data_IF_073582023060
#
_entry.id   IF_073582023060
#
_cell.length_a   1.000
_cell.length_b   1.000
_cell.length_c   1.000
_cell.angle_alpha   90.00
_cell.angle_beta   90.00
_cell.angle_gamma   90.00
#
_symmetry.space_group_name_H-M   'P 1'
#
loop_
_entity.id
_entity.type
_entity.pdbx_description
1 polymer ?
#
# COMPACT_ATOMS: atom_id res chain seq x y z
N UNK A 1 -20.28 22.80 18.91
CA UNK A 1 -20.03 21.14 19.58
C UNK A 1 -18.98 20.98 18.68
N UNK A 2 -17.98 20.34 19.23
CA UNK A 2 -17.55 19.58 18.19
C UNK A 2 -17.51 18.26 19.29
N UNK A 3 -18.22 17.29 17.84
CA UNK A 3 -18.71 15.70 17.64
C UNK A 3 -17.19 15.38 18.10
N UNK A 4 -16.93 14.57 19.13
CA UNK A 4 -15.55 13.53 19.37
C UNK A 4 -16.47 12.24 18.78
N UNK A 5 -15.77 11.33 18.10
CA UNK A 5 -16.72 10.49 17.58
C UNK A 5 -16.25 9.20 18.59
N UNK A 6 -15.47 9.43 19.52
CA UNK A 6 -15.00 7.89 19.81
C UNK A 6 -14.37 8.35 21.10
N UNK A 7 -15.70 7.65 22.17
CA UNK A 7 -15.85 8.50 23.38
C UNK A 7 -15.24 7.72 24.59
N UNK A 8 -14.45 6.70 24.40
CA UNK A 8 -14.00 5.81 25.50
C UNK A 8 -12.43 5.00 24.50
N UNK A 9 -11.63 5.81 24.51
CA UNK A 9 -9.85 4.51 24.50
C UNK A 9 -9.17 5.37 25.41
N UNK A 10 -8.46 4.85 25.80
CA UNK A 10 -7.34 5.60 26.59
C UNK A 10 -6.69 6.33 25.82
N UNK A 11 -5.84 7.63 25.93
CA UNK A 11 -5.37 8.41 25.46
C UNK A 11 -3.69 7.98 24.41
N UNK A 12 -4.45 7.55 23.64
CA UNK A 12 -3.44 7.08 22.76
C UNK A 12 -2.27 8.07 22.65
N UNK A 13 -1.12 7.54 23.00
CA UNK A 13 0.13 8.65 23.02
C UNK A 13 0.53 7.96 21.73
N UNK A 14 1.56 9.08 20.39
CA UNK A 14 1.66 8.87 19.38
C UNK A 14 3.33 9.20 19.30
N UNK A 15 3.86 8.27 19.28
CA UNK A 15 5.79 8.61 19.53
C UNK A 15 5.82 7.94 18.06
N UNK A 16 7.23 8.63 17.72
CA UNK A 16 8.14 7.96 15.98
C UNK A 16 9.05 7.19 16.50
N UNK A 17 9.42 5.91 15.81
CA UNK A 17 10.98 5.17 15.67
C UNK A 17 12.14 6.30 15.01
N UNK A 18 13.01 5.82 15.47
CA UNK A 18 14.18 6.66 14.99
C UNK A 18 14.17 7.11 13.22
N UNK A 19 13.24 6.39 12.40
CA UNK A 19 12.99 6.46 11.07
C UNK A 19 11.87 6.94 11.08
N UNK A 20 11.52 8.14 11.99
CA UNK A 20 9.91 8.56 12.00
C UNK A 20 8.72 7.86 11.94
N UNK A 21 8.75 6.66 11.67
CA UNK A 21 7.27 5.89 11.12
C UNK A 21 6.80 6.13 13.22
N UNK A 22 4.99 6.64 12.79
CA UNK A 22 4.35 6.59 13.95
C UNK A 22 3.95 5.63 14.31
N UNK A 23 3.81 5.13 15.60
CA UNK A 23 2.98 3.96 16.46
C UNK A 23 2.61 4.60 18.00
N UNK A 24 1.52 3.85 18.10
CA UNK A 24 0.98 4.21 19.92
C UNK A 24 2.10 3.53 20.90
N UNK A 25 2.19 4.59 21.61
CA UNK A 25 2.88 4.23 22.70
C UNK A 25 1.94 3.37 23.42
N UNK A 26 2.73 2.59 25.19
CA UNK A 26 2.15 1.56 25.71
C UNK A 26 1.30 0.91 25.10
N UNK A 27 0.98 0.57 24.07
CA UNK A 27 0.73 -0.87 23.24
C UNK A 27 1.56 -1.45 22.23
N UNK A 28 1.27 -3.37 21.60
CA UNK A 28 1.88 -3.54 21.09
C UNK A 28 0.58 -4.73 20.49
N UNK A 29 -0.60 -4.59 20.93
CA UNK A 29 -1.61 -4.73 20.55
C UNK A 29 -2.23 -4.25 19.18
N UNK A 30 -1.95 -3.38 18.79
CA UNK A 30 -2.82 -2.01 17.93
C UNK A 30 -1.45 -1.29 17.41
N UNK A 31 -1.46 -1.87 15.87
CA UNK A 31 -0.61 -1.14 14.89
C UNK A 31 -1.16 -0.19 13.73
N UNK A 32 -0.97 0.43 13.46
CA UNK A 32 -0.97 1.69 11.94
C UNK A 32 0.15 1.95 11.42
N UNK A 33 -0.41 2.51 10.02
CA UNK A 33 0.49 2.87 8.96
C UNK A 33 -0.80 4.16 8.28
N UNK A 34 0.34 5.01 7.64
CA UNK A 34 -0.51 5.97 7.02
C UNK A 34 0.64 6.17 5.69
N UNK A 35 -0.07 6.42 4.41
CA UNK A 35 0.42 7.18 2.97
C UNK A 35 -0.26 7.89 2.68
N UNK A 36 0.02 8.78 1.61
CA UNK A 36 -0.71 10.26 1.01
C UNK A 36 -0.02 10.19 -0.17
N UNK A 37 -1.00 10.71 -1.19
CA UNK A 37 -0.92 10.95 -2.48
C UNK A 37 -1.25 12.50 -2.89
N UNK A 38 -0.73 13.32 -3.43
CA UNK A 38 -1.87 14.60 -4.12
C UNK A 38 -2.85 15.17 -3.03
N UNK A 39 -4.21 15.19 -3.29
CA UNK A 39 -5.12 15.25 -2.26
C UNK A 39 -5.52 14.08 -1.38
N UNK A 40 -5.26 12.51 -1.62
CA UNK A 40 -5.35 11.02 -1.17
C UNK A 40 -4.91 10.92 0.06
N UNK A 41 -5.25 10.65 0.95
CA UNK A 41 -4.59 9.92 2.16
C UNK A 41 -5.26 8.50 2.58
N UNK A 42 -4.03 7.02 2.62
CA UNK A 42 -4.93 6.47 3.53
C UNK A 42 -4.59 5.83 4.62
N UNK A 43 -5.08 5.28 5.57
CA UNK A 43 -4.18 4.87 7.11
C UNK A 43 -5.15 3.46 7.00
N UNK A 44 -4.73 2.29 7.57
CA UNK A 44 -4.46 1.18 7.97
C UNK A 44 -4.04 0.73 9.29
N UNK A 45 -5.13 -0.33 10.18
CA UNK A 45 -5.21 -0.52 11.05
C UNK A 45 -5.15 -1.56 11.63
N UNK A 46 -4.22 -2.57 12.05
CA UNK A 46 -4.30 -3.92 12.55
C UNK A 46 -3.66 -4.31 14.03
N UNK A 47 -4.32 -5.47 14.41
CA UNK A 47 -3.45 -6.31 15.37
C UNK A 47 -2.01 -7.31 15.42
N UNK A 48 -1.66 -6.86 14.09
CA UNK A 48 -0.25 -7.23 13.78
C UNK A 48 0.23 -6.28 13.07
N UNK A 49 1.67 -6.08 12.83
CA UNK A 49 2.46 -4.78 11.84
C UNK A 49 2.16 -4.73 10.67
N UNK A 50 1.92 -3.73 10.12
CA UNK A 50 1.12 -3.59 9.07
C UNK A 50 1.46 -2.30 8.78
N UNK A 51 1.90 -1.91 7.02
CA UNK A 51 2.21 -0.77 6.42
C UNK A 51 1.34 -0.83 5.22
N UNK A 52 0.98 0.57 4.94
CA UNK A 52 0.38 0.66 3.27
C UNK A 52 1.21 2.21 2.60
N UNK A 53 1.01 1.55 1.28
CA UNK A 53 1.54 2.79 0.19
C UNK A 53 0.07 3.14 -0.37
N UNK A 54 0.29 4.31 -0.84
CA UNK A 54 -0.65 4.67 -1.63
C UNK A 54 -0.39 5.89 -3.06
N UNK A 55 -0.25 5.08 -4.25
CA UNK A 55 -0.23 6.73 -5.27
C UNK A 55 -1.17 6.68 -6.26
N UNK A 56 -0.97 8.21 -6.47
CA UNK A 56 -2.31 8.33 -8.02
C UNK A 56 -1.84 7.87 -9.43
N UNK A 57 -1.87 7.13 -10.18
CA UNK A 57 -1.59 7.26 -11.36
C UNK A 57 -1.28 8.22 -12.71
N UNK A 58 -0.41 8.50 -12.48
CA UNK A 58 -0.02 9.76 -13.53
C UNK A 58 1.35 9.69 -13.72
N UNK A 59 1.34 10.51 -15.15
CA UNK A 59 2.62 10.16 -15.65
C UNK A 59 3.97 10.83 -14.96
N UNK A 60 5.28 9.92 -15.31
CA UNK A 60 6.54 10.30 -14.84
C UNK A 60 7.47 9.67 -15.51
N UNK A 61 8.64 9.66 -15.19
CA UNK A 61 9.72 9.49 -15.92
C UNK A 61 10.12 7.66 -15.63
N UNK A 62 8.99 6.75 -16.37
CA UNK A 62 8.72 5.88 -15.51
C UNK A 62 10.37 4.88 -15.37
N UNK A 63 10.58 4.83 -17.05
CA UNK A 63 12.01 4.08 -17.13
C UNK A 63 13.46 4.06 -16.16
N UNK A 64 13.74 5.92 -15.87
CA UNK A 64 14.56 5.71 -15.27
C UNK A 64 14.29 5.47 -13.55
N UNK A 65 13.44 5.49 -13.11
CA UNK A 65 12.77 5.40 -12.16
C UNK A 65 13.08 3.61 -11.94
N UNK A 66 12.64 3.09 -12.63
CA UNK A 66 12.45 1.38 -13.41
C UNK A 66 13.70 1.22 -13.13
N UNK A 67 14.59 1.64 -13.54
CA UNK A 67 16.28 1.48 -13.88
C UNK A 67 16.59 1.71 -12.35
N UNK A 68 16.12 2.14 -11.46
CA UNK A 68 16.83 2.91 -10.00
C UNK A 68 16.15 1.71 -8.73
N UNK A 69 14.71 1.72 -9.18
CA UNK A 69 14.16 1.35 -8.04
C UNK A 69 13.81 -0.59 -8.12
N UNK A 70 13.52 -1.18 -9.24
CA UNK A 70 13.08 -2.62 -9.83
C UNK A 70 14.21 -3.38 -10.64
N UNK A 71 13.94 -4.62 -9.98
CA UNK A 71 14.40 -5.37 -10.77
C UNK A 71 14.60 -6.01 -12.40
N UNK A 72 15.44 -6.38 -13.27
CA UNK A 72 15.59 -6.47 -14.25
C UNK A 72 14.28 -7.25 -14.73
N UNK A 73 13.28 -8.20 -14.28
CA UNK A 73 12.13 -8.73 -14.45
C UNK A 73 11.30 -7.87 -14.20
N UNK A 74 11.17 -7.18 -13.56
CA UNK A 74 10.24 -6.26 -12.63
C UNK A 74 10.15 -5.05 -14.03
N UNK A 75 11.55 -4.65 -14.37
CA UNK A 75 11.65 -3.77 -15.35
C UNK A 75 11.00 -4.19 -16.63
N UNK A 76 11.67 -5.45 -17.33
CA UNK A 76 11.22 -6.10 -18.51
C UNK A 76 9.52 -5.66 -18.64
N UNK A 77 8.93 -6.25 -17.95
CA UNK A 77 7.34 -6.55 -17.59
C UNK A 77 6.88 -5.15 -17.86
N UNK A 78 7.39 -4.13 -17.12
CA UNK A 78 6.69 -2.34 -17.40
C UNK A 78 7.22 -2.18 -18.92
N UNK A 79 8.41 -2.31 -19.31
CA UNK A 79 8.59 -1.85 -20.96
C UNK A 79 7.57 -3.26 -21.63
N UNK A 80 6.54 -3.89 -21.32
CA UNK A 80 5.41 -4.60 -21.91
C UNK A 80 4.53 -4.10 -21.65
N UNK A 81 4.10 -3.23 -20.30
CA UNK A 81 2.57 -2.78 -20.45
C UNK A 81 2.01 -2.07 -21.32
N UNK A 82 0.85 -2.49 -21.40
CA UNK A 82 0.03 -2.07 -22.16
C UNK A 82 -1.03 -0.89 -21.18
N UNK A 83 -0.79 -0.34 -19.43
CA UNK A 83 -0.93 0.41 -18.92
C UNK A 83 -0.06 0.68 -17.61
N UNK A 84 1.35 1.11 -18.23
CA UNK A 84 2.31 1.62 -17.78
C UNK A 84 2.40 2.19 -15.96
N UNK A 85 1.33 3.45 -15.94
CA UNK A 85 1.31 3.78 -14.90
C UNK A 85 0.77 2.85 -13.63
N UNK A 86 -0.16 2.24 -13.93
CA UNK A 86 -0.92 1.67 -13.19
C UNK A 86 0.00 0.08 -12.65
N UNK A 87 1.12 -0.31 -13.53
CA UNK A 87 1.58 -1.36 -13.13
C UNK A 87 2.89 -0.59 -12.57
N UNK A 88 3.48 0.28 -13.36
CA UNK A 88 4.29 0.93 -12.66
C UNK A 88 4.60 1.03 -10.67
N UNK A 89 2.74 1.99 -10.34
CA UNK A 89 2.81 2.41 -8.77
C UNK A 89 2.21 1.16 -8.18
N UNK A 90 2.16 0.01 -9.41
CA UNK A 90 1.74 -1.30 -8.37
C UNK A 90 2.91 -1.65 -7.80
N UNK A 91 4.12 -2.09 -8.63
CA UNK A 91 5.30 -2.17 -8.16
C UNK A 91 5.56 -1.73 -7.26
N UNK A 92 5.92 -0.05 -7.68
CA UNK A 92 6.37 1.40 -6.75
C UNK A 92 5.58 1.05 -5.15
N UNK A 93 4.54 0.92 -4.99
CA UNK A 93 3.56 0.87 -3.91
C UNK A 93 3.78 -0.24 -2.77
N UNK A 94 4.19 -1.29 -3.82
CA UNK A 94 4.87 -2.80 -2.80
C UNK A 94 6.07 -2.46 -2.04
N UNK A 95 6.66 -2.16 -2.90
CA UNK A 95 8.20 -1.86 -2.08
C UNK A 95 8.05 -0.57 -1.35
N UNK A 96 7.06 0.11 -1.42
CA UNK A 96 7.36 0.94 -0.85
C UNK A 96 6.50 0.56 1.14
N UNK A 97 5.53 -0.19 0.90
CA UNK A 97 5.05 -0.60 2.01
C UNK A 97 5.58 -1.60 2.48
N UNK A 98 6.44 -1.96 1.71
CA UNK A 98 7.45 -3.68 2.68
C UNK A 98 8.43 -2.52 3.20
N UNK A 99 8.86 -1.13 2.67
CA UNK A 99 9.58 -0.53 3.22
C UNK A 99 9.48 0.78 4.56
N UNK A 100 8.02 0.39 4.75
CA UNK A 100 7.51 1.47 5.71
C UNK A 100 7.13 0.36 6.70
N UNK A 101 6.97 -1.24 6.55
CA UNK A 101 6.95 -2.16 7.43
C UNK A 101 7.82 -2.34 8.10
N UNK A 102 9.18 -2.42 7.58
CA UNK A 102 10.46 -2.59 8.38
C UNK A 102 11.15 -1.48 8.77
N UNK A 103 10.45 -0.93 8.76
CA UNK A 103 11.33 1.01 9.47
C UNK A 103 12.18 1.26 8.67
N UNK A 104 12.16 1.53 7.35
CA UNK A 104 13.36 1.89 6.67
C UNK A 104 13.25 2.85 6.13
N UNK A 105 13.81 3.42 4.94
CA UNK A 105 14.01 4.15 4.35
C UNK A 105 13.77 4.17 3.09
N UNK A 106 13.45 5.38 2.20
CA UNK A 106 13.38 5.20 0.30
C UNK A 106 14.55 5.17 -0.35
N UNK A 107 15.61 4.79 0.26
CA UNK A 107 17.07 4.82 -0.10
C UNK A 107 17.40 2.99 -0.11
N UNK A 108 16.49 2.37 0.63
CA UNK A 108 16.78 1.31 0.80
C UNK A 108 15.51 0.43 -0.44
N UNK A 109 15.02 0.93 -1.35
CA UNK A 109 14.09 0.46 -2.01
C UNK A 109 14.35 -1.00 -2.98
N UNK A 110 16.07 -0.78 -3.10
CA UNK A 110 16.68 -2.06 -3.83
C UNK A 110 16.62 -3.16 -2.92
N UNK A 111 16.50 -2.76 -1.90
CA UNK A 111 16.74 -4.17 -1.04
C UNK A 111 15.01 -4.55 -0.30
N UNK A 112 13.63 -4.09 -0.97
CA UNK A 112 12.77 -3.96 -0.56
C UNK A 112 12.13 -5.37 -1.66
N UNK A 113 10.98 -5.84 -1.59
CA UNK A 113 10.60 -7.45 -1.73
C UNK A 113 10.68 -6.78 -3.03
N UNK A 114 10.40 -8.08 -4.19
CA UNK A 114 10.59 -8.35 -5.39
C UNK A 114 9.33 -9.86 -5.77
N UNK A 115 8.66 -8.76 -6.71
CA UNK A 115 8.05 -10.16 -7.02
C UNK A 115 7.88 -10.45 -8.51
N UNK A 116 7.83 -11.48 -8.47
CA UNK A 116 7.93 -12.08 -9.95
C UNK A 116 6.42 -12.18 -10.13
N UNK A 117 6.72 -11.40 -11.64
CA UNK A 117 5.69 -11.37 -12.56
C UNK A 117 5.68 -11.96 -13.80
N UNK A 118 6.69 -13.30 -13.99
CA UNK A 118 6.35 -13.64 -15.29
C UNK A 118 5.88 -15.10 -15.42
N UNK A 119 5.79 -15.49 -14.01
CA UNK A 119 4.78 -16.54 -13.63
C UNK A 119 3.86 -16.22 -13.79
N UNK A 120 2.70 -17.33 -13.81
CA UNK A 120 1.46 -17.30 -13.70
C UNK A 120 0.79 -18.62 -12.97
N UNK A 121 0.35 -18.39 -11.04
CA UNK A 121 -0.13 -16.96 -11.28
C UNK A 121 0.98 -15.55 -10.28
N UNK A 122 1.10 -14.33 -10.53
CA UNK A 122 2.07 -13.98 -10.05
C UNK A 122 2.29 -14.27 -9.03
N UNK A 123 4.03 -14.47 -8.55
CA UNK A 123 4.19 -15.05 -7.01
C UNK A 123 5.19 -14.03 -6.70
N UNK A 124 5.61 -13.91 -4.86
CA UNK A 124 6.77 -13.03 -4.49
C UNK A 124 7.82 -14.01 -5.07
N UNK A 125 9.25 -13.45 -5.53
CA UNK A 125 10.28 -13.47 -6.54
C UNK A 125 11.29 -15.18 -5.53
N UNK A 126 10.57 -14.90 -3.98
CA UNK A 126 11.58 -15.34 -2.92
C UNK A 126 10.36 -16.34 -1.83
N UNK A 127 10.55 -16.37 -1.20
CA UNK A 127 10.42 -17.09 0.37
C UNK A 127 9.88 -16.09 1.05
N UNK A 128 9.12 -14.48 0.81
CA UNK A 128 8.41 -13.54 1.48
C UNK A 128 7.42 -13.48 2.53
N UNK A 129 7.85 -13.57 3.69
CA UNK A 129 7.40 -14.08 5.10
C UNK A 129 6.06 -13.01 5.18
N UNK A 130 5.44 -12.36 4.69
CA UNK A 130 4.49 -11.33 4.90
C UNK A 130 3.53 -11.39 3.39
N UNK A 131 2.25 -10.97 4.20
CA UNK A 131 0.96 -11.17 3.28
C UNK A 131 1.12 -9.70 2.19
N UNK A 132 0.66 -9.57 1.27
CA UNK A 132 0.82 -8.62 0.26
C UNK A 132 -0.77 -8.14 -0.09
N UNK A 133 -1.12 -7.29 -0.49
CA UNK A 133 -2.92 -7.03 -0.66
C UNK A 133 -2.73 -5.96 -1.29
N UNK A 134 -2.75 -5.78 -2.53
CA UNK A 134 -3.03 -4.63 -3.90
C UNK A 134 -4.14 -3.90 -4.73
N UNK A 135 -4.50 -2.90 -4.36
CA UNK A 135 -5.88 -3.01 -4.66
C UNK A 135 -5.93 -1.33 -6.25
N UNK A 136 -6.94 -1.40 -7.28
CA UNK A 136 -6.51 -0.29 -7.84
C UNK A 136 -8.04 0.69 -7.67
N UNK A 137 -8.05 1.49 -7.06
CA UNK A 137 -8.96 2.48 -6.35
C UNK A 137 -9.14 3.79 -7.53
N UNK A 138 -10.60 3.51 -7.96
CA UNK A 138 -11.04 4.57 -8.97
C UNK A 138 -12.06 5.59 -7.78
N UNK A 139 -11.32 6.84 -7.67
CA UNK A 139 -12.82 7.82 -7.21
C UNK A 139 -13.06 8.91 -8.49
N UNK A 140 -14.40 8.84 -8.31
CA UNK A 140 -15.37 9.50 -9.52
C UNK A 140 -15.81 10.81 -8.63
N UNK A 141 -15.67 12.13 -9.20
CA UNK A 141 -16.16 13.03 -8.46
C UNK A 141 -16.70 13.91 -9.58
N UNK A 142 -17.53 15.15 -9.27
CA UNK A 142 -17.82 15.97 -9.90
C UNK A 142 -16.47 16.90 -10.78
N UNK A 143 -15.40 16.90 -10.32
CA UNK A 143 -14.53 17.95 -10.67
C UNK A 143 -13.97 16.74 -12.06
N UNK A 144 -13.17 15.83 -11.54
CA UNK A 144 -12.39 14.52 -11.88
C UNK A 144 -12.36 13.15 -11.49
N UNK A 145 -11.90 12.47 -12.08
CA UNK A 145 -12.15 10.95 -12.21
C UNK A 145 -10.58 10.63 -11.73
N UNK A 146 -10.01 9.97 -10.54
CA UNK A 146 -8.85 9.42 -10.35
C UNK A 146 -8.53 8.29 -10.04
N UNK A 147 -7.30 7.78 -10.43
CA UNK A 147 -7.53 6.42 -10.14
C UNK A 147 -5.59 5.82 -9.53
N UNK A 148 -6.04 5.35 -8.33
CA UNK A 148 -5.14 5.17 -7.44
C UNK A 148 -4.42 3.47 -7.32
N UNK A 149 -2.90 3.45 -6.86
CA UNK A 149 -2.79 2.15 -6.79
C UNK A 149 -2.41 2.06 -4.96
N UNK A 150 -3.13 1.10 -4.50
CA UNK A 150 -2.46 1.02 -2.90
C UNK A 150 -2.18 -0.24 -2.34
N UNK A 151 -1.17 -0.45 -1.86
CA UNK A 151 -0.92 -1.82 -1.40
C UNK A 151 -0.74 -2.25 0.14
N UNK A 152 -0.84 -3.27 0.79
CA UNK A 152 -0.79 -3.15 2.08
C UNK A 152 0.08 -4.38 2.68
N UNK A 153 1.25 -4.71 3.51
CA UNK A 153 2.06 -5.49 4.11
C UNK A 153 1.60 -5.50 5.54
N UNK A 154 0.97 -7.07 5.28
CA UNK A 154 0.57 -7.84 7.02
C UNK A 154 1.88 -8.36 7.60
N UNK A 155 2.52 -8.19 8.29
CA UNK A 155 3.31 -9.15 8.92
C UNK A 155 2.94 -10.73 8.97
N UNK A 156 3.45 -11.60 8.80
CA UNK A 156 3.22 -12.99 8.98
C UNK A 156 1.97 -13.61 7.55
N UNK A 157 1.87 -14.51 6.98
CA UNK A 157 1.13 -15.27 6.34
C UNK A 157 -0.46 -15.64 6.67
N UNK A 158 -1.10 -14.31 6.38
CA UNK A 158 -1.76 -14.52 6.42
C UNK A 158 -3.04 -14.94 5.23
N UNK A 159 -3.69 -15.59 5.02
CA UNK A 159 -4.62 -16.38 4.12
C UNK A 159 -6.58 -16.17 3.94
N UNK A 160 -6.85 -15.62 5.25
CA UNK A 160 -8.17 -15.45 5.23
C UNK A 160 -8.13 -13.78 5.84
N UNK A 161 -8.27 -12.85 5.20
CA UNK A 161 -8.60 -11.10 5.25
C UNK A 161 -9.61 -10.69 4.77
N UNK A 162 -10.42 -9.75 5.85
CA UNK A 162 -11.14 -9.29 5.23
C UNK A 162 -10.93 -7.29 5.76
N UNK A 163 -11.36 -6.81 4.26
CA UNK A 163 -10.68 -5.53 3.97
C UNK A 163 -11.94 -5.18 4.44
N UNK A 164 -12.03 -3.97 5.63
CA UNK A 164 -13.27 -3.07 6.06
C UNK A 164 -12.60 -2.12 5.46
N UNK A 165 -13.19 -1.48 4.04
CA UNK A 165 -12.93 -0.12 4.03
C UNK A 165 -14.14 1.28 4.43
N UNK A 166 -13.08 2.16 5.00
CA UNK A 166 -14.52 3.33 5.31
C UNK A 166 -13.43 4.72 4.63
N UNK A 167 -14.51 5.62 4.83
CA UNK A 167 -14.23 6.61 3.35
C UNK A 167 -14.88 7.73 4.04
N UNK A 168 -14.23 9.19 3.97
CA UNK A 168 -15.45 10.52 3.94
C UNK A 168 -16.12 10.44 2.75
N UNK A 169 -17.68 10.19 2.56
CA UNK A 169 -18.09 10.93 1.58
C UNK A 169 -18.17 12.05 1.41
N UNK A 170 -17.79 12.71 0.33
CA UNK A 170 -17.94 13.68 -0.31
C UNK A 170 -19.43 13.95 -1.16
N UNK A 171 -20.30 14.91 -1.24
CA UNK A 171 -21.61 14.86 -2.15
C UNK A 171 -20.75 14.47 -3.60
N UNK A 172 -21.82 13.46 -4.09
CA UNK A 172 -21.53 12.98 -5.46
C UNK A 172 -20.21 12.67 -5.99
N UNK A 173 -19.67 11.82 -4.77
CA UNK A 173 -17.58 11.39 -4.92
C UNK A 173 -18.64 9.27 -4.92
N UNK A 174 -18.19 8.90 -5.38
CA UNK A 174 -17.89 7.43 -5.61
C UNK A 174 -16.66 6.98 -5.80
N UNK A 175 -15.95 5.56 -5.20
CA UNK A 175 -14.89 5.13 -4.60
C UNK A 175 -15.16 4.01 -4.80
N UNK A 176 -14.36 3.17 -6.21
CA UNK A 176 -14.55 1.26 -6.33
C UNK A 176 -13.25 1.43 -5.97
N UNK A 177 -12.93 0.12 -4.85
CA UNK A 177 -11.70 -0.68 -4.70
C UNK A 177 -11.59 -2.02 -5.28
N UNK A 178 -10.96 -2.38 -6.46
CA UNK A 178 -10.78 -3.74 -7.30
C UNK A 178 -9.14 -3.64 -6.84
N UNK A 179 -9.18 -5.50 -6.36
CA UNK A 179 -8.31 -5.73 -5.97
C UNK A 179 -7.25 -6.35 -7.18
N UNK A 180 -6.19 -6.06 -7.05
CA UNK A 180 -4.84 -6.26 -8.13
C UNK A 180 -4.48 -7.65 -7.54
N UNK A 181 -3.88 -7.44 -6.30
CA UNK A 181 -3.17 -8.57 -6.27
C UNK A 181 -2.78 -9.33 -4.74
N UNK A 182 -2.85 -10.18 -4.48
CA UNK A 182 -2.83 -11.44 -3.11
C UNK A 182 -1.87 -11.75 -2.67
N UNK A 183 -0.42 -12.09 -1.40
CA UNK A 183 0.17 -13.20 -2.14
C UNK A 183 -0.12 -13.03 -0.37
N UNK A 184 0.52 -14.84 0.56
CA UNK A 184 -0.03 -15.53 -0.65
C UNK A 184 -1.61 -15.56 -0.98
N UNK A 185 -1.64 -16.38 -2.71
CA UNK A 185 -3.05 -16.75 -2.48
C UNK A 185 -4.31 -16.24 -1.71
N UNK A 186 -5.31 -15.86 -1.73
CA UNK A 186 -6.29 -16.36 -0.54
C UNK A 186 -6.81 -17.49 -0.63
N UNK A 187 -7.97 -18.02 0.19
CA UNK A 187 -7.97 -18.98 0.04
C UNK A 187 -9.75 -19.04 -0.16
N UNK A 188 -10.35 -19.51 -1.35
CA UNK A 188 -11.25 -19.34 -1.67
C UNK A 188 -12.34 -19.90 -1.14
#
# INVERSE_FOLDING_TARGET
MKKLYFNTHPDYTILRTKNGRPYFAHTDALFFNGSHTKNYCITVMAEKNIAVDIEECRPRHFQAIAEYAFTETEQKRLAQSAAIEKDFFFLWTIKEADIKLRDGNIFSIKDAVSINLLEAPVVAATAYPHSIFSFYLTKISAQQTAHLVASIIIAGHDTDIEFVWNYVAEPYTRITVDPLFAYPVQRA
#
